data_IF_994092464534
#
_entry.id   IF_994092464534
#
_cell.length_a   1.000
_cell.length_b   1.000
_cell.length_c   1.000
_cell.angle_alpha   90.00
_cell.angle_beta   90.00
_cell.angle_gamma   90.00
#
_symmetry.space_group_name_H-M   'P 1'
#
loop_
_entity.id
_entity.type
_entity.pdbx_description
1 polymer ?
#
# COMPACT_ATOMS: atom_id res chain seq x y z
N UNK A 1 12.08 20.19 27.97
CA UNK A 1 12.95 18.78 28.26
C UNK A 1 12.91 17.62 28.69
N UNK A 2 11.83 17.32 28.94
CA UNK A 2 11.01 16.03 29.58
C UNK A 2 11.90 14.63 28.24
N UNK A 3 12.53 13.84 29.14
CA UNK A 3 13.59 12.67 28.75
C UNK A 3 12.50 12.19 27.72
N UNK A 4 12.37 11.86 26.20
CA UNK A 4 11.95 10.82 25.59
C UNK A 4 12.13 9.26 26.06
N UNK A 5 11.63 8.46 27.17
CA UNK A 5 11.74 7.47 27.46
C UNK A 5 10.67 6.84 25.85
N UNK A 6 11.95 5.82 25.51
CA UNK A 6 12.15 4.91 24.52
C UNK A 6 11.24 3.97 24.55
N UNK A 7 10.16 4.04 25.62
CA UNK A 7 9.49 2.95 26.12
C UNK A 7 8.39 2.71 24.65
N UNK A 8 8.26 1.22 24.75
CA UNK A 8 7.01 0.93 23.94
C UNK A 8 5.27 0.71 24.80
N UNK A 9 5.25 1.87 24.36
CA UNK A 9 3.49 2.20 25.25
C UNK A 9 2.74 1.04 24.58
N UNK A 10 3.02 -0.02 24.90
CA UNK A 10 1.90 -1.36 24.73
C UNK A 10 0.21 -0.88 24.62
N UNK A 11 -0.08 -0.37 25.56
CA UNK A 11 -1.68 -0.17 25.56
C UNK A 11 -2.04 0.93 24.08
N UNK A 12 -1.17 1.77 24.01
CA UNK A 12 -1.40 2.94 22.76
C UNK A 12 -0.94 1.94 21.49
N UNK A 13 -0.52 1.24 21.13
CA UNK A 13 -0.05 0.22 20.02
C UNK A 13 -1.69 -0.30 19.86
N UNK A 14 -1.97 -0.88 20.99
CA UNK A 14 -3.25 -1.68 20.52
C UNK A 14 -4.25 -0.65 20.33
N UNK A 15 -4.01 -0.20 20.70
CA UNK A 15 -5.37 1.24 20.14
C UNK A 15 -5.54 1.47 18.84
N UNK A 16 -3.78 1.71 19.05
CA UNK A 16 -3.47 2.01 17.09
C UNK A 16 -3.95 0.78 16.18
N UNK A 17 -3.63 -0.45 16.36
CA UNK A 17 -3.74 -1.42 15.88
C UNK A 17 -5.42 -1.49 15.50
N UNK A 18 -6.39 -1.24 16.90
CA UNK A 18 -7.85 -1.19 16.53
C UNK A 18 -7.96 -0.34 15.95
N UNK A 19 -7.63 1.10 15.66
CA UNK A 19 -8.16 1.62 14.99
C UNK A 19 -8.08 1.45 13.31
N UNK A 20 -6.74 1.08 13.12
CA UNK A 20 -6.54 0.79 11.99
C UNK A 20 -7.41 -0.46 11.55
N UNK A 21 -7.88 -1.47 12.17
CA UNK A 21 -8.58 -2.92 11.60
C UNK A 21 -10.06 -2.17 11.54
N UNK A 22 -10.01 -1.16 12.30
CA UNK A 22 -11.64 -0.99 12.46
C UNK A 22 -12.01 -0.13 11.07
N UNK A 23 -11.25 0.56 11.12
CA UNK A 23 -11.24 1.86 10.06
C UNK A 23 -11.35 1.37 8.70
N UNK A 24 -10.04 0.62 8.36
CA UNK A 24 -10.45 -0.20 7.23
C UNK A 24 -11.30 -1.55 7.29
N UNK A 25 -11.70 -1.68 7.80
CA UNK A 25 -13.13 -2.49 7.63
C UNK A 25 -13.94 -2.08 7.38
N UNK A 26 -14.23 -0.81 8.14
CA UNK A 26 -15.64 -0.04 7.90
C UNK A 26 -15.38 0.73 6.86
N UNK A 27 -14.15 0.61 6.12
CA UNK A 27 -14.06 1.82 4.22
C UNK A 27 -14.24 0.49 3.64
N UNK A 28 -13.41 -0.90 3.36
CA UNK A 28 -13.35 -1.89 3.01
C UNK A 28 -14.95 -1.97 2.71
N UNK A 29 -15.77 -2.35 3.77
CA UNK A 29 -17.53 -2.40 3.59
C UNK A 29 -17.89 -1.39 2.82
N UNK A 30 -17.53 0.18 2.90
CA UNK A 30 -18.59 1.15 2.38
C UNK A 30 -17.93 0.85 1.07
N UNK A 31 -16.69 0.51 0.32
CA UNK A 31 -16.29 0.46 -1.04
C UNK A 31 -16.82 -0.29 -1.58
N UNK A 32 -17.05 -1.81 -0.92
CA UNK A 32 -17.98 -3.26 -1.52
C UNK A 32 -19.15 -2.60 -1.65
N UNK A 33 -19.71 -1.59 -0.94
CA UNK A 33 -21.72 -0.91 -0.91
C UNK A 33 -21.53 -0.20 -2.21
N UNK A 34 -20.23 0.35 -2.23
CA UNK A 34 -20.34 1.61 -3.67
C UNK A 34 -19.96 0.15 -5.27
N UNK A 35 -19.48 -0.93 -4.92
CA UNK A 35 -19.13 -1.46 -6.38
C UNK A 35 -17.64 -1.63 -6.48
N UNK A 36 -17.16 -1.09 -5.32
CA UNK A 36 -15.58 -0.85 -5.51
C UNK A 36 -14.88 -2.08 -4.53
N UNK A 37 -13.59 -2.76 -5.07
CA UNK A 37 -12.88 -3.55 -4.28
C UNK A 37 -12.46 -3.06 -2.90
N UNK A 38 -13.07 -3.94 -1.53
CA UNK A 38 -12.60 -3.67 -0.52
C UNK A 38 -11.23 -2.91 -0.35
N UNK A 39 -10.06 -3.66 -1.07
CA UNK A 39 -8.84 -2.87 -0.51
C UNK A 39 -8.73 -1.53 -1.20
N UNK A 40 -9.89 -1.41 -2.18
CA UNK A 40 -9.43 0.51 -2.49
C UNK A 40 -10.01 1.12 -1.38
N UNK A 41 -11.12 0.47 -0.28
CA UNK A 41 -11.03 1.25 0.82
C UNK A 41 -10.21 1.41 1.80
N UNK A 42 -9.85 0.39 1.76
CA UNK A 42 -8.87 -0.53 3.17
C UNK A 42 -7.47 0.73 2.70
N UNK A 43 -6.84 0.46 1.40
CA UNK A 43 -6.09 1.98 1.30
C UNK A 43 -6.66 3.24 1.38
N UNK A 44 -7.72 3.82 1.05
CA UNK A 44 -7.55 4.75 1.61
C UNK A 44 -8.13 4.77 3.62
N UNK A 45 -8.62 4.34 4.20
CA UNK A 45 -8.12 3.98 5.26
C UNK A 45 -6.53 4.12 5.84
N UNK A 46 -6.40 3.31 5.12
CA UNK A 46 -4.10 3.77 5.59
C UNK A 46 -3.94 5.37 5.06
N UNK A 47 -4.24 6.09 3.85
CA UNK A 47 -3.67 7.58 3.57
C UNK A 47 -4.50 8.26 4.86
N UNK A 48 -5.71 8.22 5.11
CA UNK A 48 -6.66 8.88 6.03
C UNK A 48 -6.02 8.96 7.92
N UNK A 49 -5.47 7.53 8.12
CA UNK A 49 -4.86 7.03 9.66
C UNK A 49 -3.17 7.57 9.45
N UNK A 50 -2.71 7.24 8.23
CA UNK A 50 -1.35 7.60 8.27
C UNK A 50 -0.90 9.38 8.29
N UNK A 51 0.35 9.65 8.19
CA UNK A 51 0.98 10.94 8.20
C UNK A 51 0.57 11.94 7.17
N UNK A 52 0.19 10.93 6.24
CA UNK A 52 -0.75 11.94 5.10
C UNK A 52 -1.79 12.96 5.14
N UNK A 53 -2.42 12.34 6.38
CA UNK A 53 -4.12 13.12 6.55
C UNK A 53 -4.03 13.42 8.28
N UNK A 54 -3.60 12.51 8.61
CA UNK A 54 -4.56 12.15 10.10
C UNK A 54 -3.50 12.02 11.24
N UNK A 55 -2.43 11.32 10.75
CA UNK A 55 -0.73 11.49 11.48
C UNK A 55 -1.65 10.72 12.89
N UNK A 56 -2.38 9.46 12.80
CA UNK A 56 -2.53 8.98 14.18
C UNK A 56 -1.52 7.82 14.39
N UNK A 57 -1.39 6.68 13.16
CA UNK A 57 -0.37 6.00 12.73
C UNK A 57 0.98 6.00 13.29
N UNK A 58 1.82 5.84 14.06
CA UNK A 58 3.19 6.50 14.05
C UNK A 58 4.30 5.74 13.22
N UNK A 59 4.90 6.53 12.64
CA UNK A 59 6.03 5.74 11.45
C UNK A 59 7.43 5.67 11.67
N UNK A 60 7.58 6.24 13.24
CA UNK A 60 8.77 6.22 13.71
C UNK A 60 8.58 6.19 14.81
N UNK A 61 10.03 5.54 15.77
CA UNK A 61 10.24 5.10 16.76
C UNK A 61 9.82 3.46 17.26
N UNK A 62 9.89 2.94 18.80
CA UNK A 62 9.44 1.75 19.00
C UNK A 62 7.98 0.63 18.27
N UNK A 63 6.64 1.84 18.71
CA UNK A 63 5.92 1.46 17.73
C UNK A 63 5.51 1.28 16.54
N UNK A 64 6.22 2.15 15.60
CA UNK A 64 6.31 2.66 14.04
C UNK A 64 7.08 1.37 13.91
N UNK A 65 8.47 1.15 14.33
CA UNK A 65 9.07 -0.20 13.94
C UNK A 65 8.07 -1.50 13.86
N UNK A 66 7.30 -1.62 15.26
CA UNK A 66 6.83 -2.71 15.24
C UNK A 66 5.69 -2.93 13.98
N UNK A 67 4.93 -1.72 14.31
CA UNK A 67 3.56 -1.90 12.97
C UNK A 67 4.60 -2.40 11.33
N UNK A 68 5.69 -1.79 11.16
CA UNK A 68 6.28 -1.87 9.90
C UNK A 68 6.25 -3.27 9.74
N UNK A 69 7.30 -4.54 10.90
CA UNK A 69 7.49 -5.47 10.74
C UNK A 69 5.62 -6.34 10.53
N UNK A 70 5.24 -5.79 11.08
CA UNK A 70 2.85 -6.62 11.17
C UNK A 70 2.81 -5.98 9.59
N UNK A 71 3.21 -4.94 9.34
CA UNK A 71 3.02 -4.60 7.52
C UNK A 71 3.68 -5.57 6.68
N UNK A 72 4.71 -5.91 6.75
CA UNK A 72 5.81 -6.83 6.14
C UNK A 72 5.27 -8.00 6.08
N UNK A 73 4.72 -8.89 7.40
CA UNK A 73 4.37 -10.08 7.75
C UNK A 73 3.09 -10.29 6.93
N UNK A 74 1.92 -9.27 7.11
CA UNK A 74 0.80 -8.95 6.19
C UNK A 74 1.20 -9.31 5.13
N UNK A 75 2.03 -8.20 4.29
CA UNK A 75 2.42 -8.19 2.87
C UNK A 75 2.98 -9.55 2.20
N UNK A 76 3.88 -10.63 2.93
CA UNK A 76 4.54 -11.84 3.21
C UNK A 76 3.08 -12.76 3.32
N UNK A 77 2.23 -13.17 4.13
CA UNK A 77 1.03 -13.58 4.09
C UNK A 77 -0.04 -13.69 2.80
N UNK A 78 -0.32 -12.31 2.36
CA UNK A 78 -1.10 -11.98 1.05
C UNK A 78 -0.85 -12.65 0.31
N UNK A 79 1.06 -12.24 -0.06
CA UNK A 79 1.62 -13.10 -0.72
C UNK A 79 1.87 -14.56 -1.22
N UNK A 80 1.67 -14.71 0.00
CA UNK A 80 1.91 -16.01 0.22
C UNK A 80 0.70 -16.98 -0.17
N UNK A 81 -0.81 -16.92 0.40
CA UNK A 81 -2.46 -16.72 -0.08
C UNK A 81 -2.31 -16.90 -1.24
N UNK A 82 -1.73 -15.34 -2.40
CA UNK A 82 -2.51 -15.86 -3.83
C UNK A 82 -1.16 -16.50 -4.39
N UNK A 83 -0.34 -17.16 -3.84
CA UNK A 83 0.73 -18.32 -4.41
C UNK A 83 0.06 -19.68 -4.08
N UNK A 84 -0.84 -19.73 -2.89
CA UNK A 84 -1.39 -20.33 -2.90
C UNK A 84 -2.63 -21.24 -3.43
N UNK A 85 -3.28 -20.18 -3.90
CA UNK A 85 -4.72 -19.72 -4.39
C UNK A 85 -3.94 -19.88 -6.42
N UNK A 86 -3.21 -19.78 -6.45
CA UNK A 86 -2.90 -19.71 -7.69
C UNK A 86 -2.98 -21.04 -8.23
N UNK A 87 -3.69 -21.68 -9.41
CA UNK A 87 -3.51 -23.22 -9.95
C UNK A 87 -2.42 -22.91 -11.47
N UNK A 88 -1.80 -23.51 -10.77
CA UNK A 88 -0.68 -23.38 -11.61
C UNK A 88 -0.69 -24.30 -12.92
N UNK A 89 -1.26 -25.25 -12.65
CA UNK A 89 -1.72 -26.45 -14.00
C UNK A 89 -2.43 -25.43 -15.17
N UNK A 90 -3.33 -24.54 -14.56
CA UNK A 90 -4.06 -23.62 -15.50
C UNK A 90 -3.37 -22.87 -15.54
N UNK A 91 -2.51 -22.28 -15.27
CA UNK A 91 -1.21 -20.85 -15.79
C UNK A 91 -0.46 -21.74 -17.07
N UNK A 92 0.11 -22.98 -16.74
CA UNK A 92 1.00 -23.49 -17.84
C UNK A 92 -0.18 -24.36 -18.74
N UNK A 93 -1.24 -23.97 -19.11
CA UNK A 93 -2.43 -24.57 -20.18
C UNK A 93 -2.07 -23.25 -21.27
N UNK A 94 -2.47 -22.02 -20.48
CA UNK A 94 -2.63 -20.90 -21.47
C UNK A 94 -1.21 -19.94 -21.54
N UNK A 95 0.05 -20.48 -20.94
CA UNK A 95 0.88 -19.92 -20.79
C UNK A 95 1.80 -18.71 -21.75
N UNK A 96 1.75 -19.58 -23.35
CA UNK A 96 1.76 -18.49 -24.37
C UNK A 96 1.27 -17.35 -24.77
N UNK A 97 -0.07 -17.16 -24.45
CA UNK A 97 -1.21 -16.43 -24.59
C UNK A 97 -1.04 -15.40 -23.12
N UNK A 98 -1.00 -15.64 -21.93
CA UNK A 98 -0.40 -15.09 -20.61
C UNK A 98 0.95 -14.81 -20.88
N UNK A 99 1.72 -15.34 -21.41
CA UNK A 99 3.04 -14.50 -21.58
C UNK A 99 2.96 -13.47 -22.65
N UNK A 100 2.30 -13.46 -23.38
CA UNK A 100 2.28 -12.28 -24.29
C UNK A 100 1.63 -10.70 -23.62
N UNK A 101 0.29 -11.49 -23.36
CA UNK A 101 -0.54 -10.45 -22.16
C UNK A 101 -0.01 -9.69 -20.93
N UNK A 102 1.44 -10.56 -20.51
CA UNK A 102 2.24 -10.40 -19.20
C UNK A 102 2.76 -9.52 -20.16
N UNK A 103 3.90 -9.34 -21.16
CA UNK A 103 4.64 -9.05 -21.36
C UNK A 103 3.92 -7.54 -22.35
N UNK A 104 3.07 -7.63 -22.58
CA UNK A 104 2.43 -6.40 -22.93
C UNK A 104 2.04 -5.18 -21.92
N UNK A 105 1.46 -6.03 -21.35
CA UNK A 105 0.81 -5.43 -19.81
C UNK A 105 2.03 -4.83 -18.97
N UNK A 106 3.20 -5.49 -18.84
CA UNK A 106 4.13 -4.43 -18.40
C UNK A 106 4.87 -3.37 -19.09
N UNK A 107 5.40 -4.10 -20.12
CA UNK A 107 6.15 -3.34 -21.17
C UNK A 107 5.05 -2.42 -21.77
N UNK A 108 4.04 -1.86 -21.64
CA UNK A 108 3.02 -0.89 -21.97
C UNK A 108 3.15 0.14 -21.72
N UNK A 109 2.63 -0.09 -19.99
CA UNK A 109 2.75 1.34 -19.09
C UNK A 109 3.93 1.91 -18.76
N UNK A 110 5.10 1.10 -18.39
CA UNK A 110 6.26 1.20 -18.61
C UNK A 110 7.09 1.81 -19.79
N UNK A 111 6.44 1.30 -21.00
CA UNK A 111 6.92 2.69 -21.81
C UNK A 111 6.68 3.88 -21.98
N UNK A 112 4.98 3.76 -21.90
CA UNK A 112 4.16 5.28 -21.87
C UNK A 112 4.58 6.21 -20.76
N UNK A 113 4.81 5.54 -19.47
CA UNK A 113 5.48 6.31 -18.17
C UNK A 113 6.66 6.72 -18.83
N UNK A 114 8.32 6.28 -19.63
CA UNK A 114 8.99 6.68 -19.53
C UNK A 114 8.28 8.08 -21.06
N UNK A 115 7.84 7.91 -21.81
CA UNK A 115 7.77 8.38 -22.78
C UNK A 115 6.82 9.55 -22.47
N UNK A 116 6.04 9.86 -21.74
CA UNK A 116 5.31 10.68 -20.78
C UNK A 116 6.30 11.18 -20.24
N UNK A 117 7.24 10.98 -19.29
CA UNK A 117 8.17 11.79 -18.96
C UNK A 117 9.46 12.37 -19.88
N UNK A 118 9.36 11.52 -21.07
CA UNK A 118 10.18 12.57 -21.83
C UNK A 118 10.03 13.54 -23.07
N UNK A 119 8.47 13.50 -22.89
CA UNK A 119 7.74 14.26 -23.61
C UNK A 119 6.57 15.32 -23.17
N UNK A 120 6.84 15.14 -21.95
CA UNK A 120 5.96 16.21 -20.78
C UNK A 120 7.30 17.45 -20.67
N UNK A 121 7.01 18.42 -21.55
CA UNK A 121 7.59 19.69 -21.57
C UNK A 121 8.03 20.03 -20.17
N UNK A 122 9.61 20.47 -19.78
CA UNK A 122 10.16 20.42 -18.57
C UNK A 122 9.81 21.33 -18.30
N UNK A 123 8.79 22.69 -18.38
CA UNK A 123 8.06 23.97 -17.93
C UNK A 123 7.81 24.06 -16.17
N UNK A 124 7.66 22.52 -15.90
CA UNK A 124 8.10 22.87 -14.75
C UNK A 124 9.30 23.77 -13.88
N UNK A 125 9.06 25.09 -13.57
CA UNK A 125 10.02 26.19 -13.62
C UNK A 125 11.09 25.45 -12.10
N UNK A 126 11.79 25.92 -12.73
CA UNK A 126 13.62 26.34 -11.94
C UNK A 126 12.95 28.03 -11.85
N UNK A 127 12.22 27.77 -10.76
CA UNK A 127 12.18 29.23 -9.99
C UNK A 127 11.65 28.89 -8.81
N UNK A 128 12.64 29.79 -7.14
CA UNK A 128 13.45 30.75 -7.51
C UNK A 128 14.76 30.04 -6.62
N UNK A 129 16.07 30.59 -7.58
CA UNK A 129 17.07 30.97 -6.35
C UNK A 129 16.57 32.40 -6.00
N UNK A 130 16.67 32.36 -4.46
CA UNK A 130 16.42 34.06 -3.88
C UNK A 130 17.13 33.77 -2.30
#
# INVERSE_FOLDING_TARGET
>A
MAAAEGTLDVPRLFLVLAAILVVAKLLGELAERIGQPAVLGELVAGVLLGTSVLGIVPTTGPAGEVLHVLAELGVLLLLFEIGLETDLREMFRVGTASAAVAAVGVTLPFALGYLFWAYAPHGVQAGSTG
#
